data_IF_555557348198
#
_entry.id   IF_555557348198
#
_cell.length_a   1.000
_cell.length_b   1.000
_cell.length_c   1.000
_cell.angle_alpha   90.00
_cell.angle_beta   90.00
_cell.angle_gamma   90.00
#
_symmetry.space_group_name_H-M   'P 1'
#
loop_
_entity.id
_entity.type
_entity.pdbx_description
1 polymer ?
#
# COMPACT_ATOMS: atom_id res chain seq x y z
N UNK A 1 16.09 -14.52 -12.97
CA UNK A 1 16.33 -15.28 -11.85
C UNK A 1 17.47 -14.28 -11.01
N UNK A 2 18.74 -14.66 -11.66
CA UNK A 2 19.59 -13.91 -11.18
C UNK A 2 19.69 -12.67 -11.03
N UNK A 3 18.98 -11.73 -12.21
CA UNK A 3 19.13 -10.07 -11.53
C UNK A 3 17.82 -10.10 -10.62
N UNK A 4 16.61 -10.57 -10.33
CA UNK A 4 15.87 -10.31 -9.23
C UNK A 4 16.48 -10.85 -7.70
N UNK A 5 17.27 -11.50 -7.62
CA UNK A 5 18.45 -12.31 -6.90
C UNK A 5 19.52 -11.11 -6.58
N UNK A 6 19.71 -10.54 -7.52
CA UNK A 6 21.44 -9.62 -7.21
C UNK A 6 20.03 -8.14 -6.88
N UNK A 7 19.07 -7.96 -7.12
CA UNK A 7 18.65 -7.09 -6.79
C UNK A 7 17.90 -6.96 -5.15
N UNK A 8 17.59 -8.05 -5.20
CA UNK A 8 16.93 -8.14 -3.42
C UNK A 8 18.32 -8.19 -2.75
N UNK A 9 19.33 -8.93 -3.16
CA UNK A 9 20.52 -8.75 -2.10
C UNK A 9 20.83 -7.04 -2.05
N UNK A 10 21.05 -6.50 -2.96
CA UNK A 10 21.50 -4.84 -2.76
C UNK A 10 20.11 -4.19 -2.29
N UNK A 11 19.03 -4.26 -1.99
CA UNK A 11 17.81 -3.50 -0.99
C UNK A 11 17.92 -3.75 -0.02
N UNK A 12 18.25 -5.21 0.27
CA UNK A 12 18.25 -5.72 1.85
C UNK A 12 19.60 -5.41 2.52
N UNK A 13 20.73 -5.11 1.29
CA UNK A 13 22.17 -4.62 2.53
C UNK A 13 22.25 -3.30 2.92
N UNK A 14 21.24 -2.47 2.39
CA UNK A 14 20.89 -1.09 3.17
C UNK A 14 20.38 -1.06 4.43
N UNK A 15 19.45 -1.34 4.30
CA UNK A 15 18.71 -1.34 6.03
C UNK A 15 19.46 -2.24 6.81
N UNK A 16 20.00 -3.58 6.13
CA UNK A 16 21.27 -4.29 7.21
C UNK A 16 22.06 -3.33 7.81
N UNK A 17 23.28 -2.67 6.77
CA UNK A 17 23.93 -1.93 7.40
C UNK A 17 23.47 -1.14 8.41
N UNK A 18 22.52 -0.29 8.33
CA UNK A 18 22.21 0.85 9.05
C UNK A 18 21.47 0.36 10.33
N UNK A 19 21.17 -1.35 10.43
CA UNK A 19 20.94 -2.10 11.45
C UNK A 19 21.99 -2.30 12.50
N UNK A 20 23.13 -2.89 11.61
CA UNK A 20 24.62 -3.54 12.07
C UNK A 20 24.95 -2.53 12.39
N UNK A 21 25.08 -1.33 12.13
CA UNK A 21 25.79 0.80 12.93
C UNK A 21 25.18 0.60 14.14
N UNK A 22 23.94 0.53 14.36
CA UNK A 22 22.93 0.27 15.61
C UNK A 22 23.46 0.00 16.77
N UNK A 23 23.73 -1.26 16.17
CA UNK A 23 23.98 -2.67 17.28
C UNK A 23 24.88 -2.33 18.05
N UNK A 24 26.38 -1.83 17.27
CA UNK A 24 27.58 -1.47 17.39
C UNK A 24 27.98 -0.13 18.37
N UNK A 25 26.62 0.26 18.71
CA UNK A 25 26.60 1.52 19.57
C UNK A 25 26.15 1.28 21.24
N UNK A 26 25.90 0.09 21.34
CA UNK A 26 26.14 -0.70 22.84
C UNK A 26 24.33 -0.70 23.59
N UNK A 27 24.04 0.62 24.17
CA UNK A 27 22.86 0.32 24.37
C UNK A 27 21.79 1.84 23.68
N UNK A 28 20.66 1.44 23.08
CA UNK A 28 20.24 2.03 21.87
C UNK A 28 18.74 2.49 22.84
N UNK A 29 19.53 4.23 22.56
CA UNK A 29 17.80 4.80 22.86
C UNK A 29 16.70 4.86 22.07
N UNK A 30 15.68 5.41 22.51
CA UNK A 30 14.75 5.31 21.86
C UNK A 30 14.04 5.37 20.54
N UNK A 31 14.80 7.02 20.04
CA UNK A 31 14.95 6.66 18.34
C UNK A 31 15.36 5.53 17.66
N UNK A 32 16.47 5.40 18.03
CA UNK A 32 17.47 4.31 18.05
C UNK A 32 16.46 2.82 17.30
N UNK A 33 15.59 2.67 18.87
CA UNK A 33 14.70 1.60 18.53
C UNK A 33 13.80 1.73 17.46
N UNK A 34 13.32 2.91 17.13
CA UNK A 34 12.45 3.30 16.56
C UNK A 34 12.73 3.31 14.58
N UNK A 35 14.24 3.59 14.55
CA UNK A 35 15.05 3.80 13.45
C UNK A 35 15.00 1.78 13.24
N UNK A 36 15.19 1.28 14.05
CA UNK A 36 15.51 -0.53 13.60
C UNK A 36 13.81 -1.49 13.51
N UNK A 37 13.31 -0.54 14.18
CA UNK A 37 11.30 -1.11 14.08
C UNK A 37 11.71 -0.68 12.78
N UNK A 38 11.70 0.86 11.75
CA UNK A 38 11.42 1.20 10.34
C UNK A 38 12.26 0.12 9.35
N UNK A 39 13.80 0.15 9.82
CA UNK A 39 14.38 -0.97 8.91
C UNK A 39 14.07 -2.40 8.87
N UNK A 40 13.05 -2.90 9.54
CA UNK A 40 12.83 -4.04 9.68
C UNK A 40 11.58 -4.56 9.16
N UNK A 41 10.85 -2.99 8.97
CA UNK A 41 9.59 -3.13 8.31
C UNK A 41 9.51 -3.31 6.84
N UNK A 42 10.73 -2.31 6.29
CA UNK A 42 10.93 -1.72 5.12
C UNK A 42 11.90 -3.16 4.35
N UNK A 43 12.62 -4.00 5.49
CA UNK A 43 13.22 -5.47 4.86
C UNK A 43 11.63 -6.29 4.65
N UNK A 44 10.94 -6.39 5.48
CA UNK A 44 9.87 -7.38 5.77
C UNK A 44 9.13 -7.15 3.97
N UNK A 45 8.86 -5.56 3.70
CA UNK A 45 8.25 -5.50 2.45
C UNK A 45 8.84 -5.49 1.15
N UNK A 46 10.33 -5.42 1.27
CA UNK A 46 11.61 -6.10 0.53
C UNK A 46 11.21 -7.96 -0.20
N UNK A 47 11.05 -8.30 1.10
CA UNK A 47 11.03 -9.57 1.10
C UNK A 47 9.59 -9.95 -0.02
N UNK A 48 8.65 -9.67 1.07
CA UNK A 48 7.46 -9.62 0.48
C UNK A 48 7.11 -9.80 -0.76
N UNK A 49 7.49 -8.34 -1.52
CA UNK A 49 7.55 -7.75 -2.77
C UNK A 49 8.38 -9.09 -3.67
N UNK A 50 9.40 -9.23 -3.49
CA UNK A 50 9.94 -10.25 -4.36
C UNK A 50 9.05 -11.31 -4.39
N UNK A 51 9.03 -11.97 -3.14
CA UNK A 51 7.86 -13.11 -2.85
C UNK A 51 6.70 -13.52 -4.05
N UNK A 52 6.39 -12.48 -4.17
CA UNK A 52 5.14 -12.47 -4.91
C UNK A 52 5.58 -11.75 -6.25
N UNK A 53 6.75 -11.24 -6.74
CA UNK A 53 7.36 -11.21 -8.52
C UNK A 53 7.62 -12.43 -8.27
N UNK A 54 7.77 -13.74 -7.86
CA UNK A 54 8.23 -14.71 -8.17
C UNK A 54 7.38 -15.48 -8.12
N UNK A 55 6.37 -16.09 -7.61
CA UNK A 55 4.77 -16.32 -7.61
C UNK A 55 3.98 -16.22 -8.59
N UNK A 56 3.75 -14.98 -8.98
CA UNK A 56 3.04 -14.17 -10.00
C UNK A 56 3.53 -14.95 -11.66
N UNK A 57 4.33 -15.74 -11.57
CA UNK A 57 4.96 -16.15 -12.72
C UNK A 57 3.88 -17.37 -13.10
N UNK A 58 2.94 -18.06 -11.95
CA UNK A 58 2.16 -19.10 -12.33
C UNK A 58 0.36 -18.70 -12.39
N UNK A 59 -0.21 -18.86 -13.88
CA UNK A 59 -1.39 -18.70 -14.25
C UNK A 59 -2.55 -17.84 -13.62
N UNK A 60 -3.10 -16.96 -14.05
CA UNK A 60 -4.38 -16.59 -13.69
C UNK A 60 -4.92 -17.93 -13.71
N UNK A 61 -5.29 -18.19 -12.85
CA UNK A 61 -6.24 -18.99 -11.94
C UNK A 61 -7.14 -18.44 -11.64
N UNK A 62 -8.54 -18.89 -12.11
CA UNK A 62 -9.79 -18.41 -11.82
C UNK A 62 -10.03 -18.26 -10.48
N UNK A 63 -9.57 -17.22 -10.01
CA UNK A 63 -9.51 -16.73 -8.94
C UNK A 63 -11.22 -16.26 -8.58
N UNK A 64 -11.64 -17.11 -7.42
CA UNK A 64 -12.88 -17.23 -6.68
C UNK A 64 -13.10 -15.40 -6.44
N UNK A 65 -14.40 -15.04 -6.94
CA UNK A 65 -14.37 -13.90 -6.38
C UNK A 65 -14.35 -13.25 -4.96
N UNK A 66 -13.76 -12.52 -4.51
CA UNK A 66 -13.38 -11.37 -3.50
C UNK A 66 -14.57 -10.59 -3.05
N UNK A 67 -14.49 -10.94 -1.39
CA UNK A 67 -15.47 -9.48 -1.20
C UNK A 67 -14.61 -8.59 -0.85
N UNK A 68 -14.55 -7.57 -1.67
CA UNK A 68 -13.71 -6.37 -1.37
C UNK A 68 -14.61 -5.87 -0.11
N UNK A 69 -15.70 -5.45 0.22
CA UNK A 69 -16.09 -5.50 1.58
C UNK A 69 -15.52 -5.81 2.88
N UNK A 70 -15.46 -7.05 2.93
CA UNK A 70 -15.58 -7.96 3.72
C UNK A 70 -14.01 -7.46 4.00
N UNK A 71 -12.92 -7.15 3.14
CA UNK A 71 -11.37 -6.92 3.06
C UNK A 71 -11.24 -5.54 3.95
N UNK A 72 -11.96 -4.74 3.41
CA UNK A 72 -12.21 -3.15 3.60
C UNK A 72 -12.47 -3.18 5.23
N UNK A 73 -13.47 -3.38 5.42
CA UNK A 73 -14.12 -3.67 7.25
C UNK A 73 -12.95 -4.42 8.06
N UNK A 74 -12.51 -5.40 7.66
CA UNK A 74 -11.43 -6.14 8.17
C UNK A 74 -10.06 -5.35 8.58
N UNK A 75 -9.76 -4.89 7.33
CA UNK A 75 -8.19 -3.85 7.75
C UNK A 75 -8.26 -2.56 8.24
N UNK A 76 -9.53 -1.81 8.10
CA UNK A 76 -10.03 -0.76 8.71
C UNK A 76 -10.09 -1.37 10.01
N UNK A 77 -10.69 -2.21 10.70
CA UNK A 77 -10.64 -2.73 11.85
C UNK A 77 -9.33 -3.14 12.51
N UNK A 78 -8.58 -3.29 11.99
CA UNK A 78 -7.01 -3.69 12.63
C UNK A 78 -7.01 -2.78 12.51
N UNK A 79 -6.78 -1.62 11.85
CA UNK A 79 -5.92 -0.19 11.55
C UNK A 79 -6.32 0.50 12.70
N UNK A 80 -7.59 0.63 13.31
CA UNK A 80 -8.11 1.68 14.15
C UNK A 80 -7.19 1.10 15.40
N UNK A 81 -7.19 -0.02 15.84
CA UNK A 81 -6.79 -0.98 17.25
C UNK A 81 -5.17 0.08 16.50
N UNK A 82 -4.35 -0.76 15.76
CA UNK A 82 -3.04 0.11 15.62
C UNK A 82 -2.46 1.45 15.74
N UNK A 83 -3.67 2.22 15.12
CA UNK A 83 -3.56 3.14 15.52
C UNK A 83 -4.54 4.08 16.58
N UNK A 84 -4.77 3.63 17.45
CA UNK A 84 -5.56 4.06 18.70
C UNK A 84 -5.32 5.35 19.21
N UNK A 85 -4.37 5.90 19.22
CA UNK A 85 -3.77 6.48 20.40
C UNK A 85 -3.74 7.90 18.90
N UNK A 86 -3.71 7.66 17.86
CA UNK A 86 -4.12 8.52 16.96
C UNK A 86 -5.18 9.39 16.87
N UNK A 87 -6.44 8.78 17.30
CA UNK A 87 -7.69 8.99 17.40
C UNK A 87 -8.53 9.34 15.99
N UNK A 88 -7.47 8.70 14.71
CA UNK A 88 -8.51 9.12 13.70
C UNK A 88 -9.76 8.89 13.61
N UNK A 89 -10.87 9.52 13.03
CA UNK A 89 -12.17 8.52 12.46
C UNK A 89 -12.30 8.22 11.22
N UNK A 90 -12.55 6.78 10.71
CA UNK A 90 -12.99 6.68 9.53
C UNK A 90 -14.69 6.84 9.09
N UNK A 91 -14.58 7.35 8.27
CA UNK A 91 -16.26 7.42 7.49
C UNK A 91 -16.31 6.47 6.62
N UNK A 92 -17.25 5.72 6.66
CA UNK A 92 -17.15 4.38 5.49
C UNK A 92 -18.85 4.76 4.40
N UNK A 93 -18.92 5.07 3.51
CA UNK A 93 -19.26 4.77 2.66
C UNK A 93 -19.71 3.85 1.41
N UNK A 94 -19.76 2.22 1.95
CA UNK A 94 -19.86 1.17 1.15
C UNK A 94 -21.25 0.48 0.72
N UNK A 95 -21.06 0.20 -0.12
CA UNK A 95 -22.61 -0.85 -0.52
C UNK A 95 -22.78 -2.22 -0.02
N UNK A 96 -23.57 -3.10 0.74
CA UNK A 96 -23.60 -3.85 1.18
C UNK A 96 -22.80 -5.20 1.06
N UNK A 97 -22.29 -4.98 -0.33
CA UNK A 97 -21.70 -6.45 -1.55
C UNK A 97 -21.03 -5.97 -2.65
N UNK A 98 -19.37 -6.15 -2.61
CA UNK A 98 -18.79 -5.85 -3.79
C UNK A 98 -17.90 -6.43 -3.51
N UNK A 99 -17.74 -7.52 -5.28
CA UNK A 99 -16.94 -8.56 -5.68
C UNK A 99 -15.93 -8.40 -6.98
N UNK A 100 -14.83 -8.78 -6.48
CA UNK A 100 -13.31 -8.13 -7.06
C UNK A 100 -13.46 -9.87 -7.75
N UNK A 101 -12.91 -9.81 -9.32
CA UNK A 101 -12.08 -11.00 -9.44
C UNK A 101 -10.36 -10.64 -9.60
N UNK A 102 -9.75 -10.83 -8.30
CA UNK A 102 -8.40 -11.19 -8.31
C UNK A 102 -7.76 -12.15 -7.49
N UNK A 103 -7.16 -12.32 -6.71
CA UNK A 103 -6.29 -13.02 -5.80
C UNK A 103 -6.56 -11.99 -4.37
N UNK A 104 -7.32 -12.88 -3.08
CA UNK A 104 -7.32 -12.07 -2.24
C UNK A 104 -6.05 -11.61 -1.07
N UNK A 105 -5.23 -12.16 -2.01
CA UNK A 105 -3.84 -11.53 -0.86
C UNK A 105 -3.37 -10.14 -1.82
N UNK A 106 -3.36 -10.79 -3.29
CA UNK A 106 -3.55 -9.34 -4.04
C UNK A 106 -4.28 -7.97 -3.62
N UNK A 107 -5.41 -8.34 -3.39
CA UNK A 107 -6.94 -7.27 -2.75
C UNK A 107 -6.43 -6.70 -1.20
N UNK A 108 -5.85 -7.82 -0.58
CA UNK A 108 -5.14 -7.71 0.83
C UNK A 108 -4.45 -6.79 0.85
N UNK A 109 -2.56 -6.79 -0.23
CA UNK A 109 -1.69 -5.70 -0.24
C UNK A 109 -2.29 -4.43 -0.75
N UNK A 110 -3.03 -4.27 -2.05
CA UNK A 110 -3.63 -2.92 -2.47
C UNK A 110 -4.15 -2.25 -1.30
N UNK A 111 -4.99 -3.15 -1.09
CA UNK A 111 -6.12 -2.32 0.18
C UNK A 111 -5.68 -1.79 1.17
N UNK A 112 -4.74 -2.77 1.78
CA UNK A 112 -3.87 -2.67 2.99
C UNK A 112 -2.89 -1.43 3.06
N UNK A 113 -1.99 -1.08 1.98
CA UNK A 113 -1.12 -0.44 1.78
C UNK A 113 -1.56 0.99 1.66
N UNK A 114 -2.52 1.19 1.11
CA UNK A 114 -3.54 2.51 0.76
C UNK A 114 -4.29 2.63 2.13
N UNK A 115 -4.84 2.12 3.12
CA UNK A 115 -5.55 2.52 4.24
C UNK A 115 -4.18 2.87 5.25
N UNK A 116 -3.48 1.81 5.26
CA UNK A 116 -2.07 2.32 6.26
C UNK A 116 -1.76 3.26 6.06
N UNK A 117 -0.90 3.69 4.61
CA UNK A 117 -0.76 4.77 4.51
C UNK A 117 -1.88 6.55 4.97
N UNK A 118 -3.26 6.08 4.63
CA UNK A 118 -4.13 7.15 5.34
C UNK A 118 -4.06 7.43 6.84
N UNK A 119 -3.74 6.19 7.21
CA UNK A 119 -3.78 6.34 8.82
C UNK A 119 -2.78 6.97 9.14
N UNK A 120 -1.32 6.60 8.57
CA UNK A 120 -0.14 7.29 8.55
C UNK A 120 -0.08 8.61 8.74
N UNK A 121 -0.18 9.08 7.59
CA UNK A 121 -0.53 10.27 6.98
C UNK A 121 -1.61 11.48 7.48
N UNK A 122 -2.67 10.48 7.27
CA UNK A 122 -3.76 11.28 7.67
C UNK A 122 -3.89 12.24 9.41
N UNK A 123 -4.66 13.15 9.77
CA UNK A 123 -4.41 13.86 11.09
C UNK A 123 -5.14 13.12 11.51
N UNK A 124 -7.04 13.13 11.61
CA UNK A 124 -7.76 12.97 12.29
C UNK A 124 -9.04 12.21 10.94
N UNK A 125 -9.13 12.16 10.24
CA UNK A 125 -10.06 11.80 9.06
C UNK A 125 -9.62 10.71 8.05
N UNK A 126 -10.79 10.00 7.92
CA UNK A 126 -10.20 9.12 6.48
C UNK A 126 -11.50 9.27 6.21
N UNK A 127 -11.94 9.08 4.99
CA UNK A 127 -12.99 8.57 4.10
C UNK A 127 -12.92 7.05 2.81
N UNK A 128 -13.61 6.01 3.22
CA UNK A 128 -13.68 5.09 2.30
C UNK A 128 -14.88 5.05 1.81
N UNK A 129 -14.98 5.11 0.24
CA UNK A 129 -15.68 5.30 -0.30
C UNK A 129 -16.06 3.71 -1.42
N UNK A 130 -17.15 3.54 -1.52
CA UNK A 130 -16.74 2.34 -2.52
C UNK A 130 -18.19 2.41 -3.64
N UNK A 131 -18.44 2.45 -4.74
CA UNK A 131 -19.63 2.43 -5.71
C UNK A 131 -19.23 1.82 -6.87
N UNK A 132 -20.68 1.14 -7.67
CA UNK A 132 -20.15 0.78 -8.60
C UNK A 132 -21.32 1.57 -9.46
N UNK A 133 -20.64 1.39 -10.62
CA UNK A 133 -21.32 2.69 -12.01
C UNK A 133 -21.85 1.57 -13.31
N UNK A 134 -22.64 1.18 -13.26
CA UNK A 134 -23.40 -0.19 -13.83
C UNK A 134 -23.45 0.41 -15.21
N UNK A 135 -23.36 1.87 -15.99
CA UNK A 135 -23.30 1.89 -17.04
C UNK A 135 -22.11 1.86 -17.41
N UNK A 136 -20.63 2.03 -16.93
CA UNK A 136 -19.35 1.61 -17.13
C UNK A 136 -19.07 0.07 -17.08
N UNK A 137 -19.72 -0.52 -15.90
CA UNK A 137 -19.00 -2.06 -16.26
C UNK A 137 -17.65 -1.77 -14.95
N UNK A 138 -17.93 -0.93 -14.12
CA UNK A 138 -16.59 -0.74 -13.52
C UNK A 138 -16.84 -0.41 -12.04
N UNK A 139 -15.97 -0.99 -11.10
CA UNK A 139 -16.33 -0.28 -9.47
C UNK A 139 -15.08 0.39 -9.01
N UNK A 140 -15.50 1.56 -8.55
CA UNK A 140 -14.69 2.37 -7.73
C UNK A 140 -14.24 2.37 -6.42
N UNK A 141 -12.93 2.03 -6.15
CA UNK A 141 -12.70 2.17 -4.65
C UNK A 141 -11.76 3.67 -4.35
N UNK A 142 -11.97 4.83 -2.97
CA UNK A 142 -11.49 5.91 -3.16
C UNK A 142 -11.48 5.69 -1.69
N UNK A 143 -9.98 6.07 -0.88
CA UNK A 143 -10.01 6.54 0.01
C UNK A 143 -9.20 7.90 0.08
N UNK A 144 -9.41 7.98 0.85
CA UNK A 144 -9.01 10.08 1.18
C UNK A 144 -8.87 10.50 2.97
N UNK A 145 -7.75 10.67 2.94
CA UNK A 145 -7.31 11.43 4.32
C UNK A 145 -7.28 12.97 4.41
N UNK A 146 -7.38 13.62 5.53
CA UNK A 146 -7.48 14.98 5.87
C UNK A 146 -5.73 15.32 5.86
N UNK A 147 -4.38 14.62 5.65
CA UNK A 147 -2.82 14.93 5.62
C UNK A 147 -2.58 16.14 4.97
N UNK A 148 -1.37 16.41 4.67
CA UNK A 148 -0.42 17.14 3.59
C UNK A 148 -1.41 17.22 2.15
N UNK A 149 -1.03 15.89 1.93
CA UNK A 149 -1.31 15.57 0.81
C UNK A 149 0.11 15.05 0.20
N UNK A 150 -0.11 14.66 -1.19
CA UNK A 150 1.07 14.84 -2.33
C UNK A 150 1.27 16.05 -2.78
N UNK A 151 2.40 16.43 -3.48
CA UNK A 151 2.12 17.08 -4.85
C UNK A 151 2.62 16.61 -6.03
N UNK A 152 2.18 17.29 -7.14
CA UNK A 152 2.16 16.45 -8.37
C UNK A 152 2.99 16.05 -8.66
N UNK A 153 4.74 16.28 -8.02
CA UNK A 153 6.21 15.96 -8.69
C UNK A 153 6.53 14.52 -7.71
N UNK A 154 5.32 14.26 -6.82
CA UNK A 154 5.54 13.31 -5.61
C UNK A 154 4.91 11.84 -6.42
N UNK A 155 3.65 12.43 -7.02
CA UNK A 155 2.80 11.79 -7.65
C UNK A 155 3.03 10.62 -8.61
N UNK A 156 3.52 11.83 -9.90
CA UNK A 156 4.68 11.44 -10.78
C UNK A 156 5.77 10.62 -10.20
N UNK A 157 6.76 10.55 -9.79
CA UNK A 157 7.59 10.07 -9.15
C UNK A 157 6.56 8.56 -8.47
N UNK A 158 5.96 8.58 -7.64
CA UNK A 158 5.28 7.45 -7.65
C UNK A 158 4.79 6.20 -8.41
N UNK A 159 3.88 7.02 -9.55
CA UNK A 159 3.46 6.57 -10.79
C UNK A 159 4.30 6.02 -11.39
N UNK A 160 5.81 6.71 -11.68
CA UNK A 160 6.80 6.31 -12.49
C UNK A 160 7.98 5.16 -11.73
N UNK A 161 8.22 5.07 -10.37
CA UNK A 161 8.65 4.15 -9.82
C UNK A 161 8.27 2.70 -9.96
N UNK A 162 7.37 2.28 -10.50
CA UNK A 162 6.57 0.49 -11.01
C UNK A 162 7.57 0.21 -11.61
N UNK A 163 8.36 0.84 -11.85
CA UNK A 163 9.56 0.35 -13.08
C UNK A 163 10.66 0.16 -12.25
N UNK A 164 11.57 1.08 -11.46
CA UNK A 164 12.47 0.87 -10.74
C UNK A 164 12.43 0.94 -8.85
N UNK A 165 12.69 0.46 -8.74
CA UNK A 165 12.65 0.42 -7.02
C UNK A 165 14.19 0.47 -6.39
N UNK A 166 15.18 0.67 -7.26
CA UNK A 166 16.49 0.95 -6.71
C UNK A 166 16.83 2.56 -6.30
N UNK A 167 15.79 3.80 -6.72
CA UNK A 167 16.29 5.04 -6.00
C UNK A 167 14.90 5.09 -5.15
N UNK A 168 14.79 4.51 -3.94
CA UNK A 168 13.96 5.11 -3.08
C UNK A 168 14.72 5.87 -2.01
N UNK A 169 14.42 7.22 -2.10
CA UNK A 169 14.78 8.65 -0.75
C UNK A 169 14.09 8.02 -0.20
N UNK A 170 14.78 8.39 1.26
CA UNK A 170 14.34 8.08 2.61
C UNK A 170 12.89 8.84 2.72
N UNK A 171 11.86 7.80 3.28
CA UNK A 171 10.90 7.94 3.84
C UNK A 171 9.66 8.22 3.16
N UNK A 172 9.61 7.67 1.73
CA UNK A 172 8.68 7.53 1.36
C UNK A 172 8.27 5.97 0.36
N UNK A 173 7.53 5.51 1.65
CA UNK A 173 7.23 3.63 1.53
C UNK A 173 7.43 2.67 0.35
N UNK A 174 7.89 1.72 0.58
CA UNK A 174 7.83 0.87 -1.08
C UNK A 174 6.35 0.28 -0.94
N UNK A 175 5.09 0.71 -0.53
CA UNK A 175 3.88 0.21 -0.23
C UNK A 175 3.30 0.75 -1.38
N UNK A 176 3.10 2.01 -1.99
CA UNK A 176 2.51 2.49 -2.88
C UNK A 176 3.35 1.99 -4.26
N UNK A 177 4.43 1.80 -4.56
CA UNK A 177 5.34 1.01 -5.50
C UNK A 177 4.48 -0.58 -5.81
N UNK A 178 4.18 -1.08 -4.77
CA UNK A 178 3.89 -2.97 -4.79
C UNK A 178 2.28 -2.16 -5.23
N UNK A 179 1.22 -1.40 -4.34
CA UNK A 179 0.06 -1.10 -5.21
C UNK A 179 0.28 -0.63 -6.49
N UNK A 180 1.50 -0.20 -6.99
CA UNK A 180 1.58 0.30 -8.94
C UNK A 180 1.62 -0.77 -9.51
N UNK A 181 2.31 -1.69 -9.01
CA UNK A 181 2.76 -3.11 -9.87
C UNK A 181 1.88 -4.23 -9.84
N UNK A 182 1.32 -4.40 -8.24
CA UNK A 182 -0.39 -4.96 -8.51
C UNK A 182 -1.62 -4.80 -9.43
N UNK A 183 -1.78 -3.20 -9.40
CA UNK A 183 -2.64 -2.56 -10.02
C UNK A 183 -2.38 -3.03 -11.91
N UNK A 184 -1.31 -2.55 -12.05
CA UNK A 184 -0.62 -2.76 -13.71
C UNK A 184 -1.10 -4.19 -14.27
N UNK A 185 -0.85 -5.52 -12.88
CA UNK A 185 -0.92 -6.98 -13.65
C UNK A 185 -2.55 -7.32 -13.72
N UNK A 186 -3.24 -6.47 -12.88
CA UNK A 186 -4.97 -6.41 -13.04
C UNK A 186 -5.65 -5.51 -13.94
N UNK A 187 -4.61 -4.88 -14.59
CA UNK A 187 -4.97 -3.70 -15.69
C UNK A 187 -6.31 -2.47 -14.73
N UNK A 188 -6.32 -2.70 -13.44
CA UNK A 188 -6.86 -1.17 -12.52
C UNK A 188 -6.14 -0.06 -12.75
N UNK A 189 -7.29 1.06 -12.90
CA UNK A 189 -6.65 2.50 -12.88
C UNK A 189 -6.65 2.71 -11.73
N UNK A 190 -5.44 3.60 -11.39
CA UNK A 190 -4.82 3.86 -10.10
C UNK A 190 -4.53 5.14 -10.46
N UNK A 191 -5.10 5.90 -9.70
CA UNK A 191 -5.25 7.57 -9.66
C UNK A 191 -4.84 8.26 -8.28
N UNK A 192 -4.03 9.22 -8.05
CA UNK A 192 -3.95 9.95 -6.90
C UNK A 192 -3.87 11.25 -7.22
N UNK A 193 -4.86 12.24 -6.36
CA UNK A 193 -5.14 13.69 -6.13
C UNK A 193 -4.72 14.33 -5.00
N UNK A 194 -5.50 15.45 -4.88
CA UNK A 194 -5.84 16.27 -3.41
C UNK A 194 -7.86 15.18 -3.25
N UNK A 195 -7.89 15.12 -2.29
CA UNK A 195 -8.94 14.80 -2.14
C UNK A 195 -10.24 15.92 -0.86
N UNK A 196 -11.59 15.70 -0.78
CA UNK A 196 -12.24 16.26 -0.35
C UNK A 196 -12.13 16.85 0.90
N UNK A 197 -11.51 15.93 1.54
CA UNK A 197 -10.96 15.98 3.01
C UNK A 197 -9.46 17.23 3.35
N UNK A 198 -8.92 17.51 2.07
CA UNK A 198 -7.93 18.30 2.06
C UNK A 198 -6.39 17.60 1.91
N UNK A 199 -6.10 16.00 1.85
CA UNK A 199 -5.36 15.26 1.83
C UNK A 199 -4.87 14.78 0.79
N UNK A 200 -4.57 13.57 0.90
CA UNK A 200 -4.21 12.44 -0.63
C UNK A 200 -5.51 11.93 -0.54
N UNK A 201 -6.02 12.05 -1.88
CA UNK A 201 -7.15 11.29 -2.34
C UNK A 201 -6.44 9.61 -2.99
N UNK A 202 -6.45 8.21 -3.22
CA UNK A 202 -6.21 7.44 -3.81
C UNK A 202 -7.18 7.04 -4.88
N UNK A 203 -7.33 6.54 -5.88
CA UNK A 203 -8.66 5.83 -6.53
C UNK A 203 -8.12 5.06 -7.27
N UNK A 204 -8.88 3.81 -7.09
CA UNK A 204 -8.67 2.64 -8.05
C UNK A 204 -10.01 2.16 -8.58
N UNK A 205 -9.73 2.23 -10.23
CA UNK A 205 -11.06 1.93 -10.97
C UNK A 205 -10.87 0.47 -11.25
N UNK A 206 -11.78 -0.63 -10.90
CA UNK A 206 -11.83 -2.32 -11.10
C UNK A 206 -12.20 -1.89 -12.43
N UNK A 207 -12.62 -3.07 -13.59
CA UNK A 207 -13.29 -3.56 -14.70
C UNK A 207 -14.08 -4.43 -14.85
N UNK A 208 -15.40 -4.44 -14.29
CA UNK A 208 -16.14 -5.59 -14.49
C UNK A 208 -16.35 -6.48 -15.82
N UNK A 209 -15.86 -7.42 -15.85
CA UNK A 209 -15.74 -8.18 -17.08
C UNK A 209 -17.85 -8.76 -16.99
#
# INVERSE_FOLDING_TARGET
YRNAMDDLAHSLKTPLAVMTGLGDQGQLGPSQIETLREQTERMNQIVSYQLQKATNVSEMSISKPVDLIAIIEKLVSALEKVYREKGVRVERSLPSTMSLRMDEGDCLEIVGNLLDNAFKYGKSRIAVTASCDEMSRSLKLVIEDDGEGLTDSEIEKILNRGTRLDEASEGQGIGLAVVADIVHSYNVELDFGRGNLGGLQASLKFQTS
#
